data_IF_444641641593
#
_entry.id   IF_444641641593
#
_cell.length_a   1.000
_cell.length_b   1.000
_cell.length_c   1.000
_cell.angle_alpha   90.00
_cell.angle_beta   90.00
_cell.angle_gamma   90.00
#
_symmetry.space_group_name_H-M   'P 1'
#
loop_
_entity.id
_entity.type
_entity.pdbx_description
1 polymer ?
#
# COMPACT_ATOMS: atom_id res chain seq x y z
N UNK A 1 13.66 8.69 -22.90
CA UNK A 1 12.85 8.79 -23.40
C UNK A 1 11.62 8.24 -22.75
N UNK A 2 11.41 9.60 -21.56
CA UNK A 2 10.30 8.66 -21.04
C UNK A 2 8.79 9.34 -21.55
N UNK A 3 8.21 8.25 -21.99
CA UNK A 3 6.84 8.21 -22.17
C UNK A 3 6.01 8.90 -21.75
N UNK A 4 5.43 10.01 -21.98
CA UNK A 4 4.56 11.00 -21.21
C UNK A 4 3.62 9.62 -21.02
N UNK A 5 3.33 9.54 -19.61
CA UNK A 5 2.28 8.72 -18.62
C UNK A 5 1.46 9.31 -18.95
N UNK A 6 0.16 8.74 -20.16
CA UNK A 6 -0.77 9.99 -20.09
C UNK A 6 -1.77 10.13 -18.87
N UNK A 7 -2.15 11.62 -19.14
CA UNK A 7 -2.69 12.11 -18.25
C UNK A 7 -4.18 12.45 -18.60
N UNK A 8 -4.57 10.64 -18.48
CA UNK A 8 -6.11 10.83 -18.59
C UNK A 8 -6.46 11.16 -16.96
N UNK A 9 -7.94 11.82 -17.40
CA UNK A 9 -8.30 12.30 -16.00
C UNK A 9 -8.36 11.43 -15.09
N UNK A 10 -8.51 10.14 -15.43
CA UNK A 10 -9.05 9.06 -13.94
C UNK A 10 -7.75 8.39 -13.08
N UNK A 11 -6.75 8.76 -14.26
CA UNK A 11 -5.25 8.80 -13.58
C UNK A 11 -4.80 10.17 -12.66
N UNK A 12 -5.47 11.03 -13.30
CA UNK A 12 -5.33 12.33 -12.38
C UNK A 12 -5.94 12.27 -11.07
N UNK A 13 -7.15 11.60 -11.41
CA UNK A 13 -7.96 11.61 -9.84
C UNK A 13 -7.20 10.30 -9.18
N UNK A 14 -7.06 8.78 -9.22
CA UNK A 14 -6.16 8.31 -8.46
C UNK A 14 -5.06 8.74 -8.21
N UNK A 15 -4.00 9.40 -8.89
CA UNK A 15 -3.11 10.55 -7.75
C UNK A 15 -3.37 11.21 -7.36
N UNK A 16 -4.27 12.19 -7.44
CA UNK A 16 -4.88 13.10 -6.15
C UNK A 16 -5.17 12.04 -5.11
N UNK A 17 -5.99 11.05 -5.07
CA UNK A 17 -6.65 10.61 -3.57
C UNK A 17 -5.39 10.01 -2.96
N UNK A 18 -4.42 9.27 -3.79
CA UNK A 18 -3.56 8.51 -3.10
C UNK A 18 -2.38 9.58 -2.20
N UNK A 19 -2.56 10.98 -2.99
CA UNK A 19 -1.65 11.78 -2.44
C UNK A 19 -2.07 12.67 -1.45
N UNK A 20 -3.54 12.41 -1.35
CA UNK A 20 -4.13 13.39 0.45
C UNK A 20 -4.20 11.51 0.87
N UNK A 21 -3.40 10.48 1.40
CA UNK A 21 -3.13 9.32 1.71
C UNK A 21 -1.66 9.80 2.43
N UNK A 22 -0.76 10.78 1.38
CA UNK A 22 -0.04 10.79 1.91
C UNK A 22 1.45 10.43 1.40
N UNK A 23 0.63 9.96 -0.26
CA UNK A 23 1.99 9.13 -0.98
C UNK A 23 2.10 10.70 -1.84
N UNK A 24 3.98 10.25 -1.89
CA UNK A 24 4.43 11.04 -2.70
C UNK A 24 4.68 11.42 -4.40
N UNK A 25 4.20 12.12 -5.29
CA UNK A 25 4.12 11.86 -6.54
C UNK A 25 5.47 10.78 -6.89
N UNK A 26 6.45 10.81 -6.54
CA UNK A 26 7.68 10.17 -6.43
C UNK A 26 7.51 8.76 -5.69
N UNK A 27 6.78 8.40 -5.25
CA UNK A 27 6.40 7.17 -4.58
C UNK A 27 4.75 6.20 -5.59
N UNK A 28 4.57 7.16 -6.20
CA UNK A 28 3.34 6.37 -6.97
C UNK A 28 3.83 6.68 -8.45
N UNK A 29 5.15 6.59 -8.63
CA UNK A 29 6.07 6.13 -9.40
C UNK A 29 6.58 4.76 -9.86
N UNK A 30 6.89 4.22 -8.67
CA UNK A 30 7.20 2.86 -8.08
C UNK A 30 6.43 2.03 -7.68
N UNK A 31 6.53 0.68 -7.88
CA UNK A 31 5.97 -0.50 -8.19
C UNK A 31 4.80 -0.68 -6.74
N UNK A 32 3.91 -0.40 -6.83
CA UNK A 32 3.11 -0.56 -5.96
C UNK A 32 3.14 -1.83 -5.42
N UNK A 33 3.07 -1.86 -4.24
CA UNK A 33 2.94 -3.45 -3.46
C UNK A 33 1.43 -3.61 -2.38
N UNK A 34 1.08 -4.24 -2.61
CA UNK A 34 -0.71 -4.33 -1.59
C UNK A 34 0.16 -5.19 -0.61
N UNK A 35 -0.36 -4.87 0.43
CA UNK A 35 0.21 -5.52 1.51
C UNK A 35 -1.70 -6.01 2.27
N UNK A 36 -2.14 -7.48 2.42
CA UNK A 36 -2.99 -7.98 2.81
C UNK A 36 -2.76 -8.59 4.04
N UNK A 37 -3.50 -8.17 4.97
CA UNK A 37 -3.47 -9.11 6.22
C UNK A 37 -4.80 -9.08 6.35
N UNK A 38 -5.55 -9.76 7.77
CA UNK A 38 -6.41 -10.24 8.54
C UNK A 38 -6.09 -9.92 10.19
N UNK A 39 -5.79 -8.67 10.22
CA UNK A 39 -5.71 -8.36 11.76
C UNK A 39 -6.41 -7.79 12.41
N UNK A 40 -7.04 -8.48 13.80
CA UNK A 40 -8.25 -8.36 14.21
C UNK A 40 -8.11 -8.76 15.56
N UNK A 41 -8.62 -7.84 16.29
CA UNK A 41 -8.61 -8.14 17.93
C UNK A 41 -9.45 -9.57 18.60
N UNK A 42 -10.11 -10.17 17.82
CA UNK A 42 -10.93 -11.72 18.15
C UNK A 42 -9.91 -12.87 18.25
N UNK A 43 -9.31 -13.37 17.31
CA UNK A 43 -8.90 -13.82 17.12
C UNK A 43 -7.07 -13.98 17.38
N UNK A 44 -6.67 -14.50 18.57
CA UNK A 44 -4.92 -14.97 19.12
C UNK A 44 -4.12 -14.89 17.78
N UNK A 45 -4.59 -15.93 16.78
CA UNK A 45 -3.52 -16.23 15.78
C UNK A 45 -3.38 -14.53 14.74
N UNK A 46 -4.30 -13.51 14.57
CA UNK A 46 -4.63 -12.38 13.69
C UNK A 46 -3.78 -11.02 14.48
N UNK A 47 -4.09 -11.20 15.90
CA UNK A 47 -3.73 -9.67 16.66
C UNK A 47 -2.28 -9.35 16.52
N UNK A 48 -1.27 -9.73 15.86
CA UNK A 48 -0.31 -9.54 15.76
C UNK A 48 0.30 -9.32 14.15
N UNK A 49 -0.66 -9.16 13.54
CA UNK A 49 -0.79 -9.09 12.32
C UNK A 49 -0.42 -7.68 11.68
N UNK A 50 -0.74 -6.79 12.18
CA UNK A 50 -0.42 -5.02 12.64
C UNK A 50 1.04 -5.12 12.43
N UNK A 51 1.31 -5.64 13.76
CA UNK A 51 2.73 -5.78 14.04
C UNK A 51 3.91 -5.99 12.86
N UNK A 52 3.77 -6.74 12.20
CA UNK A 52 3.86 -7.75 11.19
C UNK A 52 4.17 -7.33 9.84
N UNK A 53 2.92 -6.54 9.83
CA UNK A 53 2.85 -5.39 8.13
C UNK A 53 3.64 -4.24 8.61
N UNK A 54 4.17 -3.80 9.62
CA UNK A 54 4.90 -2.79 9.27
C UNK A 54 6.29 -2.85 8.70
N UNK A 55 6.79 -4.63 9.32
CA UNK A 55 8.13 -4.87 8.93
C UNK A 55 8.18 -5.16 7.35
N UNK A 56 6.67 -5.62 7.02
CA UNK A 56 6.73 -5.87 5.62
C UNK A 56 6.39 -4.51 4.94
N UNK A 57 6.36 -3.59 5.20
CA UNK A 57 5.86 -2.20 4.97
C UNK A 57 7.37 -1.63 4.13
N UNK A 58 8.56 -1.88 5.44
CA UNK A 58 9.71 -1.65 5.48
C UNK A 58 10.92 -2.33 4.24
N UNK A 59 10.63 -3.77 4.33
CA UNK A 59 10.90 -3.87 3.76
C UNK A 59 10.08 -3.97 2.21
N UNK A 60 9.35 -3.46 1.55
CA UNK A 60 9.20 -3.09 0.15
C UNK A 60 9.64 -1.61 -0.24
N UNK A 61 9.68 -0.75 1.26
CA UNK A 61 10.42 0.64 1.11
C UNK A 61 12.14 0.08 0.71
N UNK A 62 12.89 -0.27 1.05
CA UNK A 62 13.85 -0.75 1.29
C UNK A 62 14.04 -1.74 -0.29
N UNK A 63 13.53 -2.15 -0.89
CA UNK A 63 13.47 -2.95 -2.10
C UNK A 63 12.71 -1.65 -3.12
N UNK A 64 12.47 -0.73 -2.97
CA UNK A 64 12.21 0.35 -3.70
C UNK A 64 11.00 0.51 -4.47
N UNK A 65 10.09 -0.40 -3.63
CA UNK A 65 8.96 -0.21 -3.86
C UNK A 65 7.64 0.76 -2.71
N UNK A 66 6.57 0.66 -3.15
CA UNK A 66 5.46 1.70 -2.21
C UNK A 66 4.40 0.58 -1.74
N UNK A 67 4.76 0.64 -0.23
CA UNK A 67 3.41 -0.24 0.38
C UNK A 67 1.73 0.48 0.12
N UNK A 68 1.16 -0.66 0.59
CA UNK A 68 -0.10 -0.06 0.38
C UNK A 68 -0.68 -1.26 1.54
N UNK A 69 -1.27 -0.99 2.58
CA UNK A 69 -1.90 -2.02 3.37
C UNK A 69 -3.06 -1.73 3.53
N UNK A 70 -4.38 -2.60 3.41
CA UNK A 70 -5.26 -2.81 3.52
C UNK A 70 -5.91 -4.08 4.05
N UNK A 71 -7.10 -4.46 4.66
CA UNK A 71 -7.75 -5.41 5.63
C UNK A 71 -8.56 -6.70 4.76
N UNK A 72 -8.48 -7.68 5.65
CA UNK A 72 -9.79 -8.62 5.48
C UNK A 72 -9.93 -9.46 6.57
N UNK A 73 -11.46 -10.20 6.23
CA UNK A 73 -11.31 -10.55 7.54
C UNK A 73 -11.24 -11.92 7.58
N UNK A 74 -11.93 -12.37 8.81
CA UNK A 74 -10.71 -13.80 9.04
C UNK A 74 -11.78 -13.88 10.42
N UNK A 75 -12.16 -15.74 10.27
CA UNK A 75 -12.88 -16.24 11.91
C UNK A 75 -11.77 -17.06 11.80
N UNK A 76 -11.88 -17.23 13.25
CA UNK A 76 -11.24 -18.85 13.69
C UNK A 76 -11.85 -19.99 13.53
#
# INVERSE_FOLDING_TARGET
>A
MSEKKDVDPVSAYRRALLHGCGYSYQDLEKPLIAIVNSWNEINPGHIHLRKLSEFVKDGVRDAGGTPMEFNTIAIC
#
